data_IF_911331293977
#
_entry.id   IF_911331293977
#
_cell.length_a   1.000
_cell.length_b   1.000
_cell.length_c   1.000
_cell.angle_alpha   90.00
_cell.angle_beta   90.00
_cell.angle_gamma   90.00
#
_symmetry.space_group_name_H-M   'P 1'
#
loop_
_entity.id
_entity.type
_entity.pdbx_description
1 polymer ?
#
# COMPACT_ATOMS: atom_id res chain seq x y z
N UNK A 1 -56.79 8.71 -19.99
CA UNK A 1 -56.34 7.89 -19.78
C UNK A 1 -55.46 8.00 -18.32
N UNK A 2 -56.03 6.67 -17.60
CA UNK A 2 -56.07 6.92 -16.35
C UNK A 2 -54.35 6.17 -15.95
N UNK A 3 -54.05 6.45 -14.69
CA UNK A 3 -53.09 5.54 -13.63
C UNK A 3 -52.94 6.57 -12.35
N UNK A 4 -53.97 6.48 -11.48
CA UNK A 4 -54.33 6.32 -10.16
C UNK A 4 -53.42 5.43 -9.71
N UNK A 5 -52.48 5.03 -8.44
CA UNK A 5 -51.78 4.10 -8.12
C UNK A 5 -50.51 4.34 -8.14
N UNK A 6 -49.67 4.83 -7.00
CA UNK A 6 -48.89 4.01 -6.38
C UNK A 6 -48.06 5.13 -5.32
N UNK A 7 -48.97 5.36 -4.14
CA UNK A 7 -48.46 5.40 -2.70
C UNK A 7 -47.73 3.89 -2.38
N UNK A 8 -47.24 4.60 -1.23
CA UNK A 8 -46.50 3.49 0.07
C UNK A 8 -45.19 2.86 -0.66
N UNK A 9 -44.35 3.71 0.13
CA UNK A 9 -43.82 3.45 1.58
C UNK A 9 -42.67 4.57 1.78
N UNK A 10 -43.44 5.62 2.49
CA UNK A 10 -42.69 6.23 3.60
C UNK A 10 -42.40 5.17 4.81
N UNK A 11 -41.57 5.07 4.95
CA UNK A 11 -40.65 4.55 6.52
C UNK A 11 -39.35 5.13 5.98
N UNK A 12 -38.95 6.16 6.77
CA UNK A 12 -38.67 6.12 7.90
C UNK A 12 -37.37 5.67 8.55
N UNK A 13 -36.51 6.06 8.40
CA UNK A 13 -35.21 6.08 8.83
C UNK A 13 -33.74 7.17 8.47
N UNK A 14 -34.02 8.53 8.42
CA UNK A 14 -32.66 9.41 8.68
C UNK A 14 -32.55 8.90 9.76
N UNK A 15 -30.99 7.93 10.06
CA UNK A 15 -29.96 8.30 10.64
C UNK A 15 -28.75 7.99 10.29
N UNK A 16 -27.45 8.56 10.40
CA UNK A 16 -25.93 8.48 10.07
C UNK A 16 -25.58 8.91 9.03
N UNK A 17 -25.18 10.08 8.94
CA UNK A 17 -24.05 11.01 8.38
C UNK A 17 -22.66 10.22 8.57
N UNK A 18 -22.54 9.60 8.08
CA UNK A 18 -20.74 9.10 7.81
C UNK A 18 -20.26 9.55 6.35
N UNK A 19 -19.31 10.57 6.92
CA UNK A 19 -18.48 11.60 5.47
C UNK A 19 -17.31 10.52 4.81
N UNK A 20 -17.78 8.96 4.70
CA UNK A 20 -16.58 8.39 4.49
C UNK A 20 -17.12 7.28 3.60
N UNK A 21 -17.40 7.35 2.76
CA UNK A 21 -17.89 6.23 1.54
C UNK A 21 -16.74 7.06 0.31
N UNK A 22 -16.63 8.19 0.25
CA UNK A 22 -15.50 8.36 -1.01
C UNK A 22 -14.22 8.11 -0.37
N UNK A 23 -13.67 7.90 0.69
CA UNK A 23 -12.07 7.65 1.50
C UNK A 23 -11.84 6.16 1.15
N UNK A 24 -12.99 5.48 1.56
CA UNK A 24 -13.08 3.59 0.79
C UNK A 24 -13.13 3.74 -0.75
N UNK A 25 -13.50 4.34 -1.57
CA UNK A 25 -13.50 4.39 -2.98
C UNK A 25 -12.25 4.92 -3.26
N UNK A 26 -11.20 6.12 -2.70
CA UNK A 26 -10.04 6.59 -3.67
C UNK A 26 -9.34 5.66 -2.93
N UNK A 27 -9.34 4.36 -2.05
CA UNK A 27 -8.28 3.78 -1.80
C UNK A 27 -8.35 2.89 -2.65
N UNK A 28 -9.34 2.22 -3.63
CA UNK A 28 -9.27 0.99 -4.33
C UNK A 28 -8.91 1.54 -5.81
N UNK A 29 -8.93 2.92 -6.13
CA UNK A 29 -8.63 3.19 -7.74
C UNK A 29 -7.50 3.03 -7.97
N UNK A 30 -6.50 3.26 -6.59
CA UNK A 30 -5.05 3.94 -6.66
C UNK A 30 -4.08 2.44 -6.88
N UNK A 31 -4.36 1.31 -7.71
CA UNK A 31 -3.02 0.34 -8.05
C UNK A 31 -3.19 -0.57 -9.37
N UNK A 32 -2.78 0.18 -10.19
CA UNK A 32 -2.34 -0.43 -11.47
C UNK A 32 -0.78 0.04 -11.47
N UNK A 33 0.25 -0.43 -11.35
CA UNK A 33 1.31 -0.85 -11.48
C UNK A 33 1.88 -1.99 -11.20
N UNK A 34 1.16 -2.81 -12.26
CA UNK A 34 1.42 -4.49 -11.95
C UNK A 34 2.61 -5.32 -12.21
N UNK A 35 3.93 -4.16 -12.13
CA UNK A 35 5.29 -4.41 -12.33
C UNK A 35 6.05 -3.40 -11.40
N UNK A 36 7.06 -4.30 -11.06
CA UNK A 36 8.42 -3.53 -10.42
C UNK A 36 9.06 -2.45 -11.64
N UNK A 37 9.50 -1.29 -10.92
CA UNK A 37 10.11 -0.67 -11.59
C UNK A 37 11.83 -1.44 -12.51
N UNK A 38 11.93 -1.35 -13.85
CA UNK A 38 13.23 -2.54 -14.19
C UNK A 38 14.37 -1.83 -13.64
N UNK A 39 14.95 -0.57 -13.41
CA UNK A 39 16.17 -0.26 -12.64
C UNK A 39 15.91 -1.02 -11.00
N UNK A 40 15.21 -1.78 -10.55
CA UNK A 40 15.20 -2.42 -9.61
C UNK A 40 15.59 -4.14 -9.57
N UNK A 41 15.55 -4.12 -11.14
CA UNK A 41 16.37 -5.75 -10.85
C UNK A 41 17.55 -6.19 -10.31
N UNK A 42 18.00 -5.38 -9.99
CA UNK A 42 19.96 -5.63 -9.82
C UNK A 42 19.56 -6.10 -7.79
N UNK A 43 18.56 -5.32 -7.56
CA UNK A 43 18.39 -5.68 -6.46
C UNK A 43 17.41 -7.15 -6.16
N UNK A 44 16.92 -7.82 -6.92
CA UNK A 44 16.59 -9.15 -6.88
C UNK A 44 17.20 -10.24 -7.81
N UNK A 45 18.45 -10.34 -8.12
CA UNK A 45 19.10 -10.72 -8.61
C UNK A 45 19.11 -12.45 -8.61
N UNK A 46 18.56 -13.11 -7.33
CA UNK A 46 18.85 -14.67 -6.64
C UNK A 46 16.76 -14.73 -7.09
N UNK A 47 15.82 -13.89 -8.13
CA UNK A 47 14.75 -14.76 -8.14
C UNK A 47 13.89 -14.01 -9.27
N UNK A 48 13.13 -14.67 -9.90
CA UNK A 48 12.30 -14.00 -11.20
C UNK A 48 11.52 -12.76 -11.27
N UNK A 49 12.34 -12.12 -11.40
CA UNK A 49 11.93 -10.49 -11.38
C UNK A 49 10.04 -10.44 -12.14
N UNK A 50 10.37 -10.64 -13.07
CA UNK A 50 9.00 -10.74 -14.08
C UNK A 50 7.68 -11.16 -13.34
N UNK A 51 8.39 -11.78 -12.32
CA UNK A 51 6.83 -12.31 -11.31
C UNK A 51 6.68 -11.86 -9.93
N UNK A 52 7.60 -10.67 -9.65
CA UNK A 52 7.19 -10.17 -8.69
C UNK A 52 6.36 -8.64 -8.83
N UNK A 53 5.56 -8.54 -7.95
CA UNK A 53 4.61 -7.79 -8.12
C UNK A 53 4.29 -6.65 -6.57
N UNK A 54 4.35 -5.49 -6.32
CA UNK A 54 4.31 -5.12 -4.94
C UNK A 54 3.27 -5.56 -4.25
N UNK A 55 2.27 -5.62 -5.45
CA UNK A 55 0.37 -6.19 -4.33
C UNK A 55 1.08 -7.66 -3.88
N UNK A 56 1.67 -8.55 -4.69
CA UNK A 56 1.55 -9.88 -4.51
C UNK A 56 2.76 -10.04 -3.54
N UNK A 57 3.66 -9.47 -3.03
CA UNK A 57 4.88 -9.44 -2.40
C UNK A 57 5.72 -8.58 -1.73
N UNK A 58 4.54 -7.39 -0.58
CA UNK A 58 4.56 -6.35 -0.76
C UNK A 58 5.96 -6.27 0.76
N UNK A 59 5.85 -7.43 1.14
CA UNK A 59 6.66 -7.45 2.58
C UNK A 59 8.02 -8.14 2.49
N UNK A 60 7.93 -8.33 1.60
CA UNK A 60 9.57 -9.40 0.53
C UNK A 60 10.46 -8.27 -0.47
N UNK A 61 9.68 -7.38 -1.35
CA UNK A 61 9.97 -6.07 -2.13
C UNK A 61 10.44 -4.95 -0.97
N UNK A 62 9.45 -4.95 0.19
CA UNK A 62 9.70 -3.99 1.14
C UNK A 62 11.31 -4.26 1.80
N UNK A 63 11.13 -5.15 2.39
CA UNK A 63 12.19 -5.45 2.88
C UNK A 63 13.86 -5.37 2.42
N UNK A 64 13.62 -6.06 0.96
CA UNK A 64 14.77 -5.58 0.42
C UNK A 64 15.42 -4.81 -0.47
N UNK A 65 14.28 -3.95 -0.47
CA UNK A 65 14.60 -2.50 -0.93
C UNK A 65 15.56 -1.42 0.51
N UNK A 66 14.91 -2.03 1.79
CA UNK A 66 15.31 -1.14 2.70
C UNK A 66 17.00 -2.10 3.10
N UNK A 67 16.69 -3.02 2.69
CA UNK A 67 18.05 -3.55 3.05
C UNK A 67 19.77 -3.34 1.84
N UNK A 68 18.85 -3.33 0.61
CA UNK A 68 19.85 -2.94 -0.44
C UNK A 68 19.50 -1.61 -1.10
N UNK A 69 18.29 -1.00 -1.29
CA UNK A 69 18.10 -0.20 -2.17
C UNK A 69 18.63 1.37 -1.83
N UNK A 70 18.53 1.73 -3.13
CA UNK A 70 20.02 3.01 -3.18
C UNK A 70 18.05 4.63 -2.44
N UNK A 71 18.67 5.52 -2.94
CA UNK A 71 18.01 6.35 -2.50
C UNK A 71 16.53 6.71 -3.80
N UNK A 72 16.41 6.28 -4.73
CA UNK A 72 15.38 6.30 -5.82
C UNK A 72 14.89 4.94 -5.21
N UNK A 73 15.08 4.01 -4.82
CA UNK A 73 14.00 2.66 -4.13
C UNK A 73 13.53 2.89 -3.09
N UNK A 74 14.01 3.65 -2.14
CA UNK A 74 13.55 3.94 -0.69
C UNK A 74 12.52 4.86 -1.14
N UNK A 75 12.64 6.14 -1.67
CA UNK A 75 11.50 7.19 -2.09
C UNK A 75 10.57 6.61 -2.83
N UNK A 76 10.73 5.41 -4.14
CA UNK A 76 9.58 5.40 -4.44
C UNK A 76 9.12 4.19 -3.53
N UNK A 77 9.56 3.78 -2.46
CA UNK A 77 9.16 2.55 -1.09
C UNK A 77 8.08 3.46 -0.21
N UNK A 78 8.63 4.63 0.05
CA UNK A 78 8.09 5.93 0.94
C UNK A 78 7.11 6.89 0.35
N UNK A 79 6.51 6.81 -1.46
CA UNK A 79 5.78 6.91 -2.01
C UNK A 79 4.57 6.38 -1.88
N UNK A 80 4.76 4.58 -1.39
CA UNK A 80 4.06 3.42 -1.61
C UNK A 80 3.15 3.21 -0.13
N UNK A 81 4.14 2.98 1.15
CA UNK A 81 3.70 2.86 2.06
C UNK A 81 3.56 3.85 3.06
N UNK A 82 4.91 5.21 2.98
CA UNK A 82 4.56 6.25 3.89
C UNK A 82 5.53 5.82 5.07
N UNK A 83 5.79 6.94 5.82
CA UNK A 83 6.48 6.56 6.73
C UNK A 83 6.13 5.63 8.07
N UNK A 84 5.31 6.09 8.03
CA UNK A 84 4.34 5.13 9.34
C UNK A 84 4.30 3.42 8.60
N UNK A 85 3.71 3.54 7.46
CA UNK A 85 4.25 1.95 6.80
C UNK A 85 5.39 1.45 7.15
N UNK A 86 6.55 2.15 6.32
CA UNK A 86 7.70 1.38 6.31
C UNK A 86 8.33 1.25 8.16
N UNK A 87 7.55 2.44 9.36
CA UNK A 87 8.31 2.14 10.44
C UNK A 87 7.60 0.82 10.85
N UNK A 88 6.44 0.36 10.87
CA UNK A 88 5.59 -0.75 10.95
C UNK A 88 6.64 -2.00 10.13
N UNK A 89 7.29 -1.76 9.25
CA UNK A 89 7.57 -2.97 8.64
C UNK A 89 9.20 -3.22 9.39
N UNK A 90 9.89 -2.16 9.36
CA UNK A 90 11.09 -1.92 10.32
C UNK A 90 11.04 -2.84 11.81
N UNK A 91 9.75 -2.25 12.04
CA UNK A 91 10.02 -3.08 13.15
C UNK A 91 9.40 -4.46 14.14
N UNK A 92 8.56 -5.15 12.63
CA UNK A 92 7.55 -6.70 12.61
C UNK A 92 9.18 -7.51 11.37
N UNK A 93 9.73 -6.59 10.80
CA UNK A 93 10.68 -7.18 9.98
C UNK A 93 11.74 -8.62 10.56
N UNK A 94 11.55 -9.66 10.01
CA UNK A 94 12.82 -10.25 11.00
C UNK A 94 14.00 -10.73 9.76
N UNK A 95 14.14 -10.15 8.53
CA UNK A 95 14.87 -10.35 7.50
C UNK A 95 15.43 -9.02 7.37
N UNK A 96 15.55 -7.94 7.79
CA UNK A 96 16.20 -7.01 7.98
C UNK A 96 17.50 -7.15 8.78
N UNK A 97 18.55 -6.90 8.28
CA UNK A 97 19.84 -7.06 8.63
C UNK A 97 19.90 -5.79 10.08
N UNK A 98 20.77 -6.10 10.90
CA UNK A 98 20.72 -5.32 12.02
C UNK A 98 21.18 -3.87 11.99
N UNK A 99 22.03 -3.47 11.02
CA UNK A 99 22.58 -2.32 10.70
C UNK A 99 21.73 -1.68 9.93
N UNK A 100 20.84 -2.04 9.06
CA UNK A 100 19.93 -1.47 8.64
C UNK A 100 18.81 -1.01 9.32
N UNK A 101 18.56 -2.19 10.18
CA UNK A 101 17.13 -1.58 11.34
C UNK A 101 17.49 -0.77 12.13
N UNK A 102 19.10 -0.96 12.82
CA UNK A 102 19.60 0.72 13.75
C UNK A 102 19.17 1.30 12.68
N UNK A 103 19.84 1.87 11.67
CA UNK A 103 19.87 2.79 10.66
C UNK A 103 18.18 3.36 10.69
N UNK A 104 16.97 2.76 10.07
CA UNK A 104 15.78 2.94 9.47
C UNK A 104 15.08 4.02 11.27
N UNK A 105 15.85 2.87 12.30
CA UNK A 105 14.89 3.21 13.51
C UNK A 105 15.73 4.79 14.15
N UNK A 106 16.67 4.86 14.20
CA UNK A 106 17.01 6.34 13.45
C UNK A 106 16.63 7.44 12.94
N UNK A 107 16.50 7.48 11.78
CA UNK A 107 15.82 8.23 10.30
C UNK A 107 14.32 7.62 10.82
N UNK A 108 13.40 7.35 11.25
CA UNK A 108 11.98 6.92 11.65
C UNK A 108 11.88 7.74 12.80
N UNK A 109 12.84 7.63 13.56
CA UNK A 109 11.96 8.13 15.24
C UNK A 109 11.29 9.13 15.00
#
# INVERSE_FOLDING_TARGET
>A
MNYQLYAKDKRLCEENTSPNRIFTLMSAEKRKNTSLPEEFKPYFWDVEFGALTYEKYPRFIAERLLNFGDERAVKWLLSLEGRSGIKKIVQTSRNLNAKTRNYWQVMLS
#
